data_IF_523995776190
#
_entry.id   IF_523995776190
#
_cell.length_a   1.000
_cell.length_b   1.000
_cell.length_c   1.000
_cell.angle_alpha   90.00
_cell.angle_beta   90.00
_cell.angle_gamma   90.00
#
_symmetry.space_group_name_H-M   'P 1'
#
loop_
_entity.id
_entity.type
_entity.pdbx_description
1 polymer ?
#
# COMPACT_ATOMS: atom_id res chain seq x y z
N UNK A 1 -40.20 47.77 -64.03
CA UNK A 1 -39.57 49.03 -64.09
C UNK A 1 -39.04 48.82 -62.52
N UNK A 2 -37.76 48.84 -62.50
CA UNK A 2 -37.02 49.74 -62.33
C UNK A 2 -36.72 50.13 -61.00
N UNK A 3 -35.94 49.41 -59.89
CA UNK A 3 -34.10 50.45 -59.75
C UNK A 3 -34.35 51.08 -58.61
N UNK A 4 -34.48 50.56 -57.06
CA UNK A 4 -33.16 51.06 -56.50
C UNK A 4 -32.89 51.71 -55.00
N UNK A 5 -32.81 51.46 -54.08
CA UNK A 5 -32.27 52.24 -53.49
C UNK A 5 -31.23 51.72 -52.38
N UNK A 6 -29.98 50.99 -52.13
CA UNK A 6 -29.40 50.42 -51.40
C UNK A 6 -28.78 51.70 -50.84
N UNK A 7 -29.21 52.33 -49.55
CA UNK A 7 -28.49 52.90 -48.54
C UNK A 7 -27.58 52.23 -47.51
N UNK A 8 -25.62 52.64 -48.12
CA UNK A 8 -24.92 51.93 -47.47
C UNK A 8 -24.62 52.96 -45.89
N UNK A 9 -24.92 52.05 -44.64
CA UNK A 9 -24.66 52.22 -43.61
C UNK A 9 -23.23 52.13 -43.08
N UNK A 10 -22.17 53.10 -43.10
CA UNK A 10 -20.98 53.48 -42.91
C UNK A 10 -20.70 52.66 -41.14
N UNK A 11 -20.42 51.99 -40.75
CA UNK A 11 -20.02 51.65 -38.93
C UNK A 11 -18.50 52.07 -38.97
N UNK A 12 -17.93 53.66 -38.82
CA UNK A 12 -16.90 53.86 -37.70
C UNK A 12 -16.65 52.95 -36.75
N UNK A 13 -16.06 51.95 -36.36
CA UNK A 13 -15.26 51.24 -35.69
C UNK A 13 -14.17 52.39 -34.95
N UNK A 14 -14.88 52.65 -34.01
CA UNK A 14 -13.68 53.28 -32.71
C UNK A 14 -13.41 52.67 -31.94
N UNK A 15 -12.00 52.58 -32.40
CA UNK A 15 -10.89 51.29 -31.70
C UNK A 15 -10.77 52.37 -30.09
N UNK A 16 -11.70 51.78 -29.14
CA UNK A 16 -10.92 52.16 -27.84
C UNK A 16 -10.11 51.19 -27.42
N UNK A 17 -8.90 52.25 -27.49
CA UNK A 17 -7.52 51.37 -26.55
C UNK A 17 -8.06 51.64 -24.80
N UNK A 18 -8.09 50.47 -24.74
CA UNK A 18 -8.03 50.30 -23.26
C UNK A 18 -6.72 50.09 -23.02
N UNK A 19 -6.26 51.23 -22.42
CA UNK A 19 -4.90 51.56 -21.64
C UNK A 19 -5.36 50.34 -19.96
N UNK A 20 -4.80 49.08 -20.66
CA UNK A 20 -4.41 47.83 -19.30
C UNK A 20 -3.44 48.56 -18.57
N UNK A 21 -3.45 49.26 -17.11
CA UNK A 21 -3.06 49.67 -16.31
C UNK A 21 -2.07 48.45 -16.05
N UNK A 22 -0.73 47.54 -16.42
CA UNK A 22 -0.72 46.95 -15.53
C UNK A 22 -0.06 47.33 -14.38
N UNK A 23 -0.48 46.38 -13.27
CA UNK A 23 -0.41 46.46 -11.22
C UNK A 23 0.96 45.83 -12.00
N UNK A 24 2.18 46.30 -12.04
CA UNK A 24 3.28 45.50 -11.55
C UNK A 24 3.29 45.09 -10.01
N UNK A 25 2.39 43.47 -9.85
CA UNK A 25 2.34 43.04 -8.79
C UNK A 25 3.90 42.78 -8.61
N UNK A 26 4.54 43.88 -7.00
CA UNK A 26 5.50 44.07 -6.78
C UNK A 26 5.31 42.96 -5.45
N UNK A 27 5.38 42.03 -6.30
CA UNK A 27 5.57 40.71 -5.04
C UNK A 27 7.24 40.46 -4.95
N UNK A 28 7.78 41.01 -4.41
CA UNK A 28 9.20 40.67 -3.46
C UNK A 28 9.50 40.82 -2.09
N UNK A 29 8.30 40.15 -1.40
CA UNK A 29 8.50 39.64 -0.54
C UNK A 29 9.21 38.77 -0.42
N UNK A 30 10.41 38.33 0.77
CA UNK A 30 11.64 37.48 0.61
C UNK A 30 11.20 35.85 0.30
N UNK A 31 11.47 35.72 -1.03
CA UNK A 31 11.09 34.47 -1.76
C UNK A 31 12.40 33.39 -1.09
N UNK A 32 11.40 32.66 0.16
CA UNK A 32 12.57 31.53 0.93
C UNK A 32 13.03 30.67 -0.01
N UNK A 33 14.32 30.83 -0.25
CA UNK A 33 14.74 30.13 -1.71
C UNK A 33 15.17 28.48 -1.23
N UNK A 34 14.54 28.15 -1.42
CA UNK A 34 14.61 26.77 -1.11
C UNK A 34 15.01 25.96 -2.66
N UNK A 35 15.90 24.69 -2.66
CA UNK A 35 16.49 24.28 -3.79
C UNK A 35 15.91 22.49 -3.76
N UNK A 36 15.98 21.66 -5.14
CA UNK A 36 15.59 20.36 -4.81
C UNK A 36 16.86 19.83 -5.08
N UNK A 37 17.68 18.74 -4.52
CA UNK A 37 18.76 18.03 -4.77
C UNK A 37 18.39 16.75 -4.26
N UNK A 38 19.21 16.00 -4.68
CA UNK A 38 19.87 14.88 -3.69
C UNK A 38 20.67 13.84 -4.35
N UNK A 39 21.55 13.09 -3.25
CA UNK A 39 22.91 12.16 -3.97
C UNK A 39 22.11 10.69 -3.54
N UNK A 40 23.04 9.99 -4.44
CA UNK A 40 22.63 8.50 -4.49
C UNK A 40 24.01 7.88 -4.39
N UNK A 41 24.12 6.83 -3.40
CA UNK A 41 24.94 5.55 -3.72
C UNK A 41 24.64 3.89 -3.40
N UNK A 42 24.96 3.29 -4.20
CA UNK A 42 25.09 1.85 -4.32
C UNK A 42 25.62 1.31 -2.81
N UNK A 43 24.60 0.32 -1.96
CA UNK A 43 24.80 -0.06 -0.43
C UNK A 43 26.10 -0.83 -0.47
N UNK A 44 27.03 -0.84 0.08
CA UNK A 44 28.63 -1.72 0.64
C UNK A 44 27.90 -3.12 0.39
N UNK A 45 26.87 -3.24 1.01
CA UNK A 45 25.97 -4.52 1.51
C UNK A 45 25.27 -5.64 0.23
N UNK A 46 24.97 -4.63 -0.68
CA UNK A 46 23.74 -5.34 -1.73
C UNK A 46 24.16 -4.24 -2.82
N UNK A 47 24.70 -4.99 -3.75
CA UNK A 47 24.58 -3.78 -5.36
C UNK A 47 23.30 -3.15 -5.61
N UNK A 48 22.09 -4.31 -5.75
CA UNK A 48 21.00 -3.56 -5.76
C UNK A 48 19.81 -3.10 -5.02
N UNK A 49 21.00 -2.30 -3.88
CA UNK A 49 20.24 -1.33 -3.48
C UNK A 49 20.87 -0.06 -3.32
N UNK A 50 20.10 0.74 -3.32
CA UNK A 50 20.63 2.55 -3.62
C UNK A 50 19.97 3.11 -2.42
N UNK A 51 21.01 3.60 -1.85
CA UNK A 51 20.64 4.63 -0.37
C UNK A 51 20.72 6.30 -1.06
N UNK A 52 19.58 6.76 -0.99
CA UNK A 52 18.67 8.03 -1.28
C UNK A 52 19.66 8.89 -0.41
N UNK A 53 19.87 9.91 -0.44
CA UNK A 53 20.10 11.24 0.71
C UNK A 53 20.08 12.94 0.37
N UNK A 54 18.41 12.76 0.18
CA UNK A 54 18.05 13.95 0.49
C UNK A 54 19.35 15.49 0.25
N UNK A 55 19.66 16.14 -0.36
CA UNK A 55 20.19 17.26 -0.52
C UNK A 55 19.96 18.75 -0.86
N UNK A 56 18.26 18.49 -0.50
CA UNK A 56 17.46 19.57 -0.36
C UNK A 56 17.48 20.95 0.24
N UNK A 57 18.05 22.18 0.27
CA UNK A 57 18.14 23.13 0.80
C UNK A 57 17.19 24.25 1.62
N UNK A 58 17.31 24.75 2.13
CA UNK A 58 16.15 25.95 2.31
C UNK A 58 14.59 25.81 3.74
N UNK A 59 14.00 26.48 3.38
CA UNK A 59 12.77 26.06 3.81
C UNK A 59 11.68 25.79 2.96
N UNK A 60 11.05 24.34 3.35
CA UNK A 60 9.92 23.74 2.70
C UNK A 60 9.61 22.96 3.55
N UNK A 61 7.75 22.72 3.29
CA UNK A 61 7.38 21.75 3.55
C UNK A 61 7.73 20.31 3.74
N UNK A 62 7.53 19.97 2.89
CA UNK A 62 7.22 18.27 2.55
C UNK A 62 7.91 18.06 1.35
N UNK A 63 8.74 16.91 0.92
CA UNK A 63 9.37 16.22 0.15
C UNK A 63 8.27 14.90 -0.61
N UNK A 64 8.30 14.70 -1.59
CA UNK A 64 8.21 13.35 -2.41
C UNK A 64 8.94 12.52 -3.52
N UNK A 65 9.14 11.39 -3.25
CA UNK A 65 10.02 10.44 -3.96
C UNK A 65 9.17 9.62 -5.29
N UNK A 66 9.17 9.58 -6.28
CA UNK A 66 9.01 8.94 -7.21
C UNK A 66 10.85 7.72 -7.93
N UNK A 67 10.73 7.12 -6.87
CA UNK A 67 11.69 5.82 -7.47
C UNK A 67 12.11 5.22 -8.97
N UNK A 68 11.10 5.77 -9.61
CA UNK A 68 11.24 5.21 -10.97
C UNK A 68 11.22 3.25 -11.46
N UNK A 69 10.33 3.22 -10.39
CA UNK A 69 9.71 1.96 -10.29
C UNK A 69 8.43 1.19 -11.14
N UNK A 70 7.58 2.71 -11.58
CA UNK A 70 6.57 2.24 -12.27
C UNK A 70 5.31 2.83 -10.78
N UNK A 71 5.86 3.19 -9.25
CA UNK A 71 4.53 3.49 -8.30
C UNK A 71 4.57 4.75 -8.63
N UNK A 72 5.09 5.99 -9.08
CA UNK A 72 4.78 7.24 -9.56
C UNK A 72 5.44 7.74 -8.04
N UNK A 73 4.69 9.03 -7.76
CA UNK A 73 4.73 10.00 -6.43
C UNK A 73 4.53 9.27 -5.36
N UNK A 74 5.39 8.91 -4.56
CA UNK A 74 5.19 8.40 -3.57
C UNK A 74 4.33 9.60 -2.34
N UNK A 75 4.26 8.95 -1.25
CA UNK A 75 2.86 10.39 -0.12
C UNK A 75 4.10 11.47 0.20
N UNK A 76 3.33 12.63 0.72
CA UNK A 76 4.08 13.73 1.60
C UNK A 76 4.73 13.27 2.55
N UNK A 77 5.78 13.60 2.32
CA UNK A 77 6.73 13.47 3.69
C UNK A 77 7.70 14.88 4.78
N UNK A 78 7.89 14.66 6.05
CA UNK A 78 7.81 15.87 6.43
C UNK A 78 9.53 15.61 7.03
N UNK A 79 10.15 14.66 7.38
CA UNK A 79 11.23 14.33 7.71
C UNK A 79 12.27 14.18 6.15
N UNK A 80 13.25 15.27 6.20
CA UNK A 80 14.04 15.57 5.63
C UNK A 80 15.65 14.76 5.73
N UNK A 81 16.04 14.44 6.40
CA UNK A 81 16.72 13.86 7.04
C UNK A 81 17.58 12.38 6.64
N UNK A 82 16.31 11.64 6.75
CA UNK A 82 16.65 10.33 6.77
C UNK A 82 17.23 9.48 5.54
N UNK A 83 17.92 9.11 5.28
CA UNK A 83 18.42 7.80 3.99
C UNK A 83 17.33 6.97 3.30
N UNK A 84 17.10 6.91 2.64
CA UNK A 84 16.45 6.13 1.93
C UNK A 84 17.24 4.80 1.15
N UNK A 85 16.29 3.55 1.72
CA UNK A 85 17.24 2.63 1.28
C UNK A 85 16.07 1.73 0.13
N UNK A 86 16.16 2.00 -1.00
CA UNK A 86 15.38 1.68 -2.20
C UNK A 86 15.83 0.30 -2.79
N UNK A 87 15.81 -1.21 -2.69
CA UNK A 87 16.28 -2.72 -3.93
C UNK A 87 15.40 -2.11 -5.16
N UNK A 88 16.50 -2.23 -6.03
CA UNK A 88 15.90 -2.41 -7.51
C UNK A 88 16.24 -4.06 -8.15
N UNK A 89 15.85 -4.60 -8.41
CA UNK A 89 15.89 -5.86 -8.46
C UNK A 89 16.55 -6.60 -9.63
N UNK A 90 16.50 -5.44 -10.81
CA UNK A 90 16.68 -5.46 -12.14
C UNK A 90 17.95 -4.27 -12.64
N UNK A 91 18.76 -4.87 -13.24
CA UNK A 91 19.41 -4.16 -14.73
C UNK A 91 18.75 -3.27 -15.33
N UNK A 92 19.06 -2.25 -14.93
CA UNK A 92 18.47 -0.87 -15.82
C UNK A 92 18.59 0.44 -15.58
N UNK A 93 17.99 1.20 -15.89
CA UNK A 93 17.78 2.82 -15.48
C UNK A 93 16.60 3.00 -15.33
N UNK A 94 16.52 3.85 -13.98
CA UNK A 94 15.80 3.98 -13.59
C UNK A 94 15.51 5.96 -13.15
N UNK A 95 14.28 6.27 -13.34
CA UNK A 95 14.40 8.06 -13.45
C UNK A 95 13.63 8.22 -12.57
N UNK A 96 14.45 9.19 -11.38
CA UNK A 96 14.42 9.31 -9.43
C UNK A 96 14.16 10.20 -9.75
N UNK A 97 13.01 10.84 -9.19
CA UNK A 97 12.19 11.68 -9.05
C UNK A 97 12.24 12.30 -7.73
N UNK A 98 12.93 13.48 -7.06
CA UNK A 98 12.13 14.20 -5.88
C UNK A 98 11.48 15.53 -5.91
N UNK A 99 10.41 15.48 -5.08
CA UNK A 99 9.82 16.99 -5.51
C UNK A 99 9.93 17.63 -4.31
N UNK A 100 10.11 19.12 -3.91
CA UNK A 100 9.96 19.50 -2.73
C UNK A 100 8.67 20.48 -2.77
N UNK A 101 8.11 20.91 -1.81
CA UNK A 101 7.25 21.57 -1.72
C UNK A 101 7.56 22.87 -0.59
N UNK A 102 7.39 24.10 -1.32
CA UNK A 102 7.38 25.43 -0.81
C UNK A 102 6.31 25.69 0.52
N UNK A 103 6.77 26.75 1.12
CA UNK A 103 6.07 27.03 2.16
C UNK A 103 4.08 27.25 1.90
N UNK A 104 4.17 27.66 0.09
CA UNK A 104 2.52 27.82 0.08
C UNK A 104 1.49 26.52 -0.49
N UNK A 105 2.87 25.00 -0.01
CA UNK A 105 1.85 23.71 -0.49
C UNK A 105 1.15 23.43 -1.73
N UNK A 106 1.31 23.85 -2.79
CA UNK A 106 0.20 24.18 -3.88
C UNK A 106 1.25 23.63 -5.38
N UNK A 107 1.15 23.02 -6.19
CA UNK A 107 1.51 22.88 -7.54
C UNK A 107 2.39 23.89 -8.16
N UNK A 108 2.41 24.93 -7.90
CA UNK A 108 3.12 26.35 -8.25
C UNK A 108 4.23 26.96 -7.52
N UNK A 109 4.63 25.93 -6.50
CA UNK A 109 5.50 26.27 -5.08
C UNK A 109 6.07 24.85 -4.85
N UNK A 110 6.32 24.49 -6.19
CA UNK A 110 7.58 23.17 -5.85
C UNK A 110 8.55 23.35 -6.82
N UNK A 111 9.81 22.30 -6.25
CA UNK A 111 10.64 22.24 -7.51
C UNK A 111 11.06 20.80 -7.37
N UNK A 112 11.23 20.46 -8.41
CA UNK A 112 11.36 19.15 -8.83
C UNK A 112 13.03 18.95 -9.34
N UNK A 113 13.44 17.40 -8.95
CA UNK A 113 14.85 17.43 -9.77
C UNK A 113 13.95 15.98 -10.28
N UNK A 114 15.16 15.31 -11.25
CA UNK A 114 14.71 14.39 -11.58
C UNK A 114 16.42 13.43 -11.86
N UNK A 115 16.89 12.62 -11.27
CA UNK A 115 17.92 12.20 -11.79
C UNK A 115 17.58 10.53 -12.10
N UNK A 116 18.64 10.16 -13.16
CA UNK A 116 19.02 8.91 -13.48
C UNK A 116 19.90 7.92 -12.75
N UNK A 117 19.31 6.79 -12.33
CA UNK A 117 20.00 6.12 -11.73
C UNK A 117 20.45 4.87 -12.72
N UNK A 118 21.78 4.11 -12.48
CA UNK A 118 22.10 2.52 -13.80
C UNK A 118 22.24 1.80 -12.24
N UNK A 119 21.76 0.32 -12.63
CA UNK A 119 21.49 -0.49 -12.00
C UNK A 119 22.45 -1.82 -13.05
N UNK A 120 23.53 -2.27 -12.67
CA UNK A 120 24.57 -2.66 -13.34
C UNK A 120 24.42 -4.26 -13.38
N UNK A 121 23.65 -4.75 -12.66
CA UNK A 121 22.85 -6.63 -12.75
C UNK A 121 21.71 -6.47 -12.17
N UNK A 122 20.95 -7.79 -12.66
CA UNK A 122 20.38 -8.14 -12.15
C UNK A 122 20.73 -8.56 -10.73
N UNK A 123 19.51 -8.76 -9.76
CA UNK A 123 19.67 -9.08 -8.24
C UNK A 123 19.91 -11.03 -9.12
N UNK A 124 20.91 -11.96 -8.78
CA UNK A 124 20.94 -13.26 -8.95
C UNK A 124 19.82 -13.87 -8.17
N UNK A 125 19.45 -13.77 -7.15
CA UNK A 125 18.40 -14.16 -6.22
C UNK A 125 17.17 -13.90 -6.42
N UNK A 126 16.93 -12.64 -7.33
CA UNK A 126 15.25 -12.11 -7.24
C UNK A 126 14.71 -12.76 -8.86
N UNK A 127 14.21 -13.63 -8.54
CA UNK A 127 13.02 -14.57 -9.61
C UNK A 127 12.46 -13.29 -9.96
N UNK A 128 12.53 -12.57 -11.53
CA UNK A 128 11.42 -12.06 -12.46
C UNK A 128 10.07 -12.45 -11.88
N UNK A 129 9.46 -11.99 -11.63
CA UNK A 129 7.59 -12.44 -12.24
C UNK A 129 7.24 -12.29 -13.29
N UNK A 130 7.73 -13.12 -14.46
CA UNK A 130 7.31 -13.13 -15.68
C UNK A 130 5.66 -13.74 -15.53
N UNK A 131 5.32 -13.37 -16.44
CA UNK A 131 3.43 -13.61 -16.29
C UNK A 131 2.84 -13.03 -15.42
N UNK A 132 2.77 -11.58 -14.91
CA UNK A 132 1.58 -10.84 -14.32
C UNK A 132 0.17 -11.78 -14.79
N UNK A 133 -0.29 -12.38 -14.16
CA UNK A 133 -1.78 -13.22 -14.20
C UNK A 133 -2.90 -12.25 -13.74
N UNK A 134 -2.35 -11.62 -12.76
CA UNK A 134 -3.85 -10.62 -12.03
C UNK A 134 -3.31 -9.33 -11.25
N UNK A 135 -3.94 -8.10 -11.58
CA UNK A 135 -3.47 -7.56 -10.46
C UNK A 135 -4.72 -6.50 -10.02
N UNK A 136 -4.96 -5.81 -8.92
CA UNK A 136 -5.55 -4.69 -8.64
C UNK A 136 -4.73 -3.70 -8.32
N UNK A 137 -4.33 -2.44 -8.84
CA UNK A 137 -3.55 -1.44 -9.13
C UNK A 137 -4.10 -0.35 -8.22
N UNK A 138 -5.30 -0.06 -7.78
CA UNK A 138 -6.56 0.12 -7.11
C UNK A 138 -6.18 1.93 -8.11
N UNK A 139 -6.06 1.87 -9.27
CA UNK A 139 -6.58 3.55 -9.68
C UNK A 139 -7.45 3.85 -9.90
N UNK A 140 -8.58 3.17 -9.44
CA UNK A 140 -10.23 3.57 -9.84
C UNK A 140 -10.38 5.03 -8.99
N UNK A 141 -11.63 5.35 -9.41
CA UNK A 141 -12.55 6.46 -7.94
C UNK A 141 -12.95 5.65 -6.78
N UNK A 142 -12.59 4.44 -6.59
CA UNK A 142 -13.62 3.90 -5.69
C UNK A 142 -13.23 1.80 -5.89
N UNK A 143 -13.21 1.33 -4.72
CA UNK A 143 -12.93 -0.37 -4.82
C UNK A 143 -13.76 -0.98 -5.74
N UNK A 144 -13.42 -1.81 -6.71
CA UNK A 144 -13.96 -2.16 -7.47
C UNK A 144 -15.14 -3.61 -6.90
N UNK A 145 -16.35 -3.24 -6.80
CA UNK A 145 -16.83 -4.43 -6.32
C UNK A 145 -17.11 -5.89 -7.71
N UNK A 146 -16.62 -5.45 -8.89
CA UNK A 146 -16.27 -7.25 -9.37
C UNK A 146 -15.18 -7.78 -8.61
N UNK A 147 -14.31 -7.15 -8.15
CA UNK A 147 -13.01 -8.11 -7.76
C UNK A 147 -13.53 -8.44 -6.08
N UNK A 148 -13.99 -7.29 -5.50
CA UNK A 148 -14.10 -7.45 -3.96
C UNK A 148 -15.52 -7.55 -3.85
N UNK A 149 -15.69 -7.83 -2.38
CA UNK A 149 -16.92 -7.80 -1.45
C UNK A 149 -16.67 -7.46 -0.22
N UNK A 150 -17.34 -6.66 0.08
CA UNK A 150 -16.94 -6.56 2.00
C UNK A 150 -18.12 -7.15 2.59
N UNK A 151 -16.90 -7.76 3.70
CA UNK A 151 -17.83 -8.55 4.64
C UNK A 151 -18.05 -7.37 5.68
N UNK A 152 -19.56 -7.73 6.31
CA UNK A 152 -20.61 -7.41 6.95
C UNK A 152 -20.42 -7.44 8.72
N UNK A 153 -20.48 -7.44 9.71
CA UNK A 153 -21.12 -7.48 10.95
C UNK A 153 -20.16 -7.28 12.11
N UNK A 154 -20.47 -7.33 13.60
CA UNK A 154 -19.59 -7.82 14.81
C UNK A 154 -19.71 -9.28 15.26
N UNK A 155 -19.42 -9.24 16.60
CA UNK A 155 -19.54 -10.41 17.20
C UNK A 155 -17.96 -11.23 17.04
N UNK A 156 -17.11 -10.47 16.73
CA UNK A 156 -15.78 -11.14 17.09
C UNK A 156 -15.36 -11.64 16.43
N UNK A 157 -15.98 -12.68 14.87
CA UNK A 157 -15.06 -12.92 13.86
C UNK A 157 -14.44 -14.46 14.16
N UNK A 158 -14.59 -15.19 15.45
CA UNK A 158 -13.54 -15.97 16.19
C UNK A 158 -12.56 -15.66 16.28
N UNK A 159 -12.27 -14.43 17.18
CA UNK A 159 -10.67 -13.78 17.45
C UNK A 159 -11.19 -13.13 18.90
N UNK A 160 -12.72 -12.82 19.05
CA UNK A 160 -13.35 -11.94 20.22
C UNK A 160 -13.13 -10.22 19.53
N UNK A 161 -13.22 -10.16 18.60
CA UNK A 161 -12.72 -8.51 18.13
C UNK A 161 -13.81 -7.66 17.92
N UNK A 162 -13.82 -6.32 18.41
CA UNK A 162 -14.93 -5.40 18.59
C UNK A 162 -15.07 -4.56 17.57
N UNK A 163 -14.78 -4.61 16.17
CA UNK A 163 -15.27 -3.81 15.44
C UNK A 163 -16.57 -4.43 14.71
N UNK A 164 -16.98 -3.46 13.88
CA UNK A 164 -18.04 -3.49 13.10
C UNK A 164 -17.78 -3.49 11.71
N UNK A 165 -17.59 -4.15 10.95
CA UNK A 165 -17.37 -4.54 9.39
C UNK A 165 -18.30 -3.73 8.47
N UNK A 166 -17.97 -2.40 8.18
CA UNK A 166 -19.23 -1.88 7.55
C UNK A 166 -19.07 -2.62 5.42
N UNK A 167 -20.40 -1.99 5.26
CA UNK A 167 -20.11 -2.03 3.64
C UNK A 167 -19.60 -0.97 2.75
N UNK A 168 -18.44 -0.63 2.86
CA UNK A 168 -17.45 0.68 2.47
C UNK A 168 -17.63 1.56 2.86
N UNK A 169 -17.84 1.86 3.79
CA UNK A 169 -17.75 3.54 4.77
C UNK A 169 -16.58 3.20 5.30
N UNK A 170 -15.70 2.49 5.46
CA UNK A 170 -14.49 2.27 5.92
C UNK A 170 -12.97 1.72 4.91
N UNK A 171 -14.14 1.88 3.86
CA UNK A 171 -12.88 1.60 2.49
C UNK A 171 -13.13 2.72 1.31
N UNK A 172 -11.85 3.39 1.34
CA UNK A 172 -11.84 4.47 -0.11
C UNK A 172 -10.88 4.18 -0.74
N UNK A 173 -10.49 4.88 -2.29
CA UNK A 173 -9.83 4.42 -3.37
C UNK A 173 -8.83 5.57 -3.14
N UNK A 174 -8.23 6.41 -3.05
CA UNK A 174 -7.11 7.97 -3.25
C UNK A 174 -5.65 7.57 -3.41
N UNK A 175 -5.57 8.47 -4.77
CA UNK A 175 -4.25 8.58 -4.87
C UNK A 175 -3.43 7.07 -5.48
N UNK A 176 -3.99 6.23 -6.35
CA UNK A 176 -3.67 4.76 -6.52
C UNK A 176 -3.69 3.52 -4.86
N UNK A 177 -4.27 4.44 -4.16
CA UNK A 177 -4.00 3.18 -2.67
C UNK A 177 -5.46 2.85 -2.46
N UNK A 178 -5.63 1.95 -2.13
CA UNK A 178 -6.91 1.06 -1.02
C UNK A 178 -6.73 1.63 -0.23
N UNK A 179 -7.11 2.42 0.78
CA UNK A 179 -7.45 2.49 2.05
C UNK A 179 -8.49 2.12 2.95
N UNK A 180 -8.02 1.51 3.96
CA UNK A 180 -8.76 0.84 4.82
C UNK A 180 -8.56 1.77 6.17
N UNK A 181 -9.63 2.07 6.92
CA UNK A 181 -9.71 2.93 7.49
C UNK A 181 -10.59 2.23 8.93
N UNK A 182 -9.77 1.77 10.13
CA UNK A 182 -10.63 1.66 11.26
C UNK A 182 -10.74 3.19 12.43
N UNK A 183 -12.60 3.14 12.51
CA UNK A 183 -12.69 4.26 13.56
C UNK A 183 -13.46 3.70 14.78
N UNK A 184 -12.94 4.63 15.75
CA UNK A 184 -13.59 4.53 17.15
C UNK A 184 -14.72 5.54 16.94
N UNK A 185 -16.47 4.40 17.39
CA UNK A 185 -17.58 4.95 17.28
C UNK A 185 -17.56 5.54 18.79
N UNK A 186 -17.26 4.97 19.52
CA UNK A 186 -17.48 5.37 21.29
C UNK A 186 -16.39 4.81 22.12
N UNK A 187 -16.95 5.33 23.62
CA UNK A 187 -15.08 5.14 24.29
C UNK A 187 -15.18 3.60 25.04
N UNK A 188 -16.48 2.50 25.18
CA UNK A 188 -17.14 1.87 25.85
C UNK A 188 -15.89 0.31 25.70
N UNK A 189 -15.40 0.44 24.73
CA UNK A 189 -14.27 -0.85 24.36
C UNK A 189 -15.02 -2.13 24.33
N UNK A 190 -16.49 -2.52 23.40
CA UNK A 190 -17.26 -3.32 23.70
C UNK A 190 -17.44 -3.62 22.31
N UNK A 191 -17.85 -4.51 21.62
CA UNK A 191 -18.72 -5.20 20.26
C UNK A 191 -19.07 -4.05 19.62
N UNK A 192 -18.68 -3.43 18.32
CA UNK A 192 -19.29 -2.44 17.87
C UNK A 192 -18.59 -0.76 18.00
N UNK A 193 -18.14 -0.76 19.25
CA UNK A 193 -16.98 0.36 19.48
C UNK A 193 -16.57 0.87 19.00
N UNK A 194 -16.11 0.34 17.24
CA UNK A 194 -15.19 0.31 16.58
C UNK A 194 -16.01 0.22 15.07
N UNK A 195 -15.66 0.60 13.97
CA UNK A 195 -15.95 0.16 12.49
C UNK A 195 -14.87 0.33 11.93
N UNK A 196 -15.10 -0.71 10.49
CA UNK A 196 -13.24 -1.33 9.78
C UNK A 196 -13.90 -1.88 8.62
N UNK A 197 -13.06 -2.06 7.90
CA UNK A 197 -13.60 -3.05 7.13
C UNK A 197 -12.74 -4.27 6.83
N UNK A 198 -13.37 -5.32 5.87
CA UNK A 198 -13.27 -6.36 5.50
C UNK A 198 -13.28 -6.64 4.43
N UNK A 199 -11.91 -6.83 3.43
CA UNK A 199 -12.43 -7.35 1.47
C UNK A 199 -12.05 -8.86 1.59
N UNK A 200 -12.84 -9.41 0.51
CA UNK A 200 -12.56 -10.77 0.28
C UNK A 200 -12.83 -10.80 -1.61
N UNK A 201 -12.13 -11.48 -1.94
CA UNK A 201 -12.30 -11.60 -3.42
C UNK A 201 -13.04 -12.86 -3.51
N UNK A 202 -13.58 -13.88 -2.20
CA UNK A 202 -14.35 -15.07 -2.78
C UNK A 202 -15.36 -15.44 -3.77
N UNK A 203 -15.09 -16.13 -4.72
CA UNK A 203 -15.95 -16.16 -5.62
C UNK A 203 -16.19 -15.29 -7.11
N UNK A 204 -14.50 -14.53 -7.10
CA UNK A 204 -14.69 -13.62 -7.87
C UNK A 204 -13.17 -13.71 -8.45
N UNK A 205 -12.25 -13.51 -7.16
CA UNK A 205 -10.71 -14.16 -7.88
C UNK A 205 -9.84 -15.08 -7.01
N UNK A 206 -9.83 -16.32 -7.36
CA UNK A 206 -9.05 -17.04 -6.70
C UNK A 206 -7.44 -17.72 -7.36
N UNK A 207 -7.08 -18.26 -6.78
CA UNK A 207 -5.54 -18.27 -7.21
C UNK A 207 -5.15 -19.62 -6.64
N UNK A 208 -4.86 -20.65 -7.20
CA UNK A 208 -3.78 -21.70 -6.66
C UNK A 208 -2.25 -21.64 -7.14
N UNK A 209 -1.29 -21.58 -6.50
CA UNK A 209 0.54 -20.80 -6.52
C UNK A 209 0.61 -19.96 -7.40
N UNK A 210 1.53 -19.46 -7.49
CA UNK A 210 1.85 -18.13 -8.01
C UNK A 210 3.16 -17.48 -7.03
N UNK A 211 3.45 -16.32 -7.23
CA UNK A 211 4.37 -15.56 -6.53
C UNK A 211 2.96 -14.72 -6.11
N UNK A 212 2.76 -14.16 -5.43
CA UNK A 212 1.79 -13.05 -4.94
C UNK A 212 2.87 -12.08 -4.01
N UNK A 213 2.29 -10.57 -3.78
CA UNK A 213 2.95 -9.45 -3.69
C UNK A 213 1.68 -8.33 -3.64
N UNK A 214 1.56 -7.87 -1.97
CA UNK A 214 0.68 -7.49 -1.78
C UNK A 214 1.56 -5.66 -0.80
N UNK A 215 1.77 -4.30 -1.83
CA UNK A 215 2.40 -3.46 -1.01
C UNK A 215 1.62 -2.83 -0.71
N UNK A 216 2.39 -2.30 0.84
CA UNK A 216 0.96 -1.90 2.09
C UNK A 216 1.76 -1.22 2.84
N UNK A 217 1.18 -0.48 3.29
CA UNK A 217 1.82 0.38 4.51
C UNK A 217 1.05 0.44 5.86
N UNK A 218 1.08 0.05 7.18
CA UNK A 218 0.54 -0.34 8.22
C UNK A 218 0.22 0.24 9.14
N UNK A 219 -1.02 0.69 9.70
CA UNK A 219 -1.58 1.25 10.88
C UNK A 219 -0.92 1.20 12.35
N UNK A 220 -0.75 2.01 13.39
CA UNK A 220 0.28 1.75 14.57
C UNK A 220 -0.76 2.26 15.39
N UNK A 221 -0.39 1.19 16.87
CA UNK A 221 -0.94 1.94 18.38
C UNK A 221 -1.39 0.36 18.52
N UNK A 222 -1.63 0.54 19.98
CA UNK A 222 -1.88 -0.82 20.63
C UNK A 222 -3.45 -0.97 20.71
N UNK A 223 -3.77 -2.06 20.46
CA UNK A 223 -5.13 -2.46 20.07
C UNK A 223 -5.62 -2.45 18.34
N UNK A 224 -4.69 -2.04 17.54
CA UNK A 224 -5.10 -2.56 15.75
C UNK A 224 -4.16 -3.58 15.30
N UNK A 225 -5.34 -4.70 14.39
CA UNK A 225 -4.42 -5.92 13.76
C UNK A 225 -4.69 -5.51 12.46
N UNK A 226 -4.22 -4.98 11.78
CA UNK A 226 -4.31 -5.15 10.31
C UNK A 226 -3.54 -6.66 9.84
N UNK A 227 -4.24 -7.32 8.76
CA UNK A 227 -4.04 -8.53 8.12
C UNK A 227 -4.60 -8.56 6.18
N UNK A 228 -2.98 -9.13 5.64
CA UNK A 228 -3.20 -9.45 4.57
C UNK A 228 -2.67 -10.97 4.48
N UNK A 229 -4.33 -11.42 4.19
CA UNK A 229 -3.93 -12.99 4.09
C UNK A 229 -5.05 -13.56 3.11
N UNK A 230 -4.99 -15.13 3.27
CA UNK A 230 -5.58 -16.04 2.03
C UNK A 230 -6.37 -17.27 2.65
N UNK A 231 -8.08 -17.52 2.25
CA UNK A 231 -8.36 -18.32 2.96
C UNK A 231 -8.65 -19.49 1.56
N UNK A 232 -8.68 -20.78 1.92
CA UNK A 232 -9.22 -21.79 0.88
C UNK A 232 -10.95 -21.59 0.15
N UNK A 233 -10.77 -21.30 -0.82
CA UNK A 233 -12.63 -21.04 -1.34
C UNK A 233 -13.45 -22.49 -0.95
N UNK A 234 -12.95 -23.07 -0.77
CA UNK A 234 -13.68 -24.49 0.04
C UNK A 234 -14.48 -24.21 1.56
N UNK A 235 -14.08 -23.29 1.78
CA UNK A 235 -14.15 -22.88 3.36
C UNK A 235 -15.76 -23.65 3.35
N UNK A 236 -16.66 -23.15 2.69
CA UNK A 236 -18.40 -23.30 3.03
C UNK A 236 -18.50 -24.52 3.19
N UNK A 237 -17.56 -25.49 2.48
CA UNK A 237 -17.63 -26.99 2.26
C UNK A 237 -17.35 -27.94 3.52
N UNK A 238 -15.84 -27.42 3.69
CA UNK A 238 -15.45 -28.04 4.85
C UNK A 238 -14.59 -27.14 5.88
N UNK A 239 -15.10 -25.97 6.34
CA UNK A 239 -15.02 -25.37 7.27
C UNK A 239 -13.21 -25.16 7.59
N UNK A 240 -13.00 -23.96 8.60
CA UNK A 240 -11.62 -23.93 9.01
C UNK A 240 -11.74 -24.99 10.38
N UNK A 241 -10.30 -25.29 10.33
CA UNK A 241 -9.13 -25.06 9.90
C UNK A 241 -8.80 -25.77 8.74
N UNK A 242 -10.15 -26.85 8.19
CA UNK A 242 -9.80 -27.47 7.04
C UNK A 242 -9.55 -27.42 5.66
N UNK A 243 -9.94 -25.69 5.55
CA UNK A 243 -10.01 -25.34 4.08
C UNK A 243 -8.74 -24.84 4.07
N UNK A 244 -7.83 -24.45 4.84
CA UNK A 244 -6.88 -23.72 5.33
C UNK A 244 -6.49 -22.41 4.90
N UNK A 245 -5.86 -21.78 5.66
CA UNK A 245 -5.28 -20.37 6.10
C UNK A 245 -4.22 -20.21 5.53
N UNK A 246 -3.75 -18.95 4.60
CA UNK A 246 -2.01 -18.07 4.54
C UNK A 246 -2.29 -16.66 4.61
N UNK A 247 -1.43 -16.74 6.07
CA UNK A 247 -1.25 -15.04 6.80
C UNK A 247 -0.08 -15.15 5.91
N UNK A 248 0.06 -13.95 5.30
CA UNK A 248 0.73 -13.44 4.02
C UNK A 248 1.60 -12.41 5.18
N UNK A 249 0.60 -11.35 6.18
CA UNK A 249 1.23 -10.47 6.67
C UNK A 249 -0.11 -10.36 7.90
N UNK A 250 0.44 -10.60 9.07
CA UNK A 250 -0.06 -9.91 10.66
C UNK A 250 0.81 -9.30 11.01
N UNK A 251 -0.28 -8.30 11.56
CA UNK A 251 0.68 -7.55 12.43
C UNK A 251 -0.18 -7.00 13.90
N UNK A 252 0.29 -6.45 14.92
CA UNK A 252 -0.37 -6.33 16.42
C UNK A 252 0.48 -4.78 16.62
N UNK A 253 -0.47 -3.95 17.08
CA UNK A 253 0.52 -2.33 17.16
C UNK A 253 0.83 -1.95 18.60
N UNK A 254 0.29 -3.10 19.42
CA UNK A 254 1.09 -3.47 20.66
C UNK A 254 2.79 -4.29 20.82
N UNK A 255 3.06 -4.36 19.63
CA UNK A 255 4.55 -4.99 19.63
C UNK A 255 5.13 -4.32 18.27
N UNK A 256 5.41 -3.46 18.21
CA UNK A 256 5.28 -2.63 16.96
C UNK A 256 6.95 -3.20 16.34
N UNK A 257 7.04 -2.59 15.31
CA UNK A 257 8.07 -3.24 14.19
C UNK A 257 8.39 -4.73 13.81
N UNK A 258 7.07 -5.52 14.60
CA UNK A 258 6.82 -6.98 13.91
C UNK A 258 6.05 -7.31 13.16
N UNK A 259 6.18 -7.93 12.26
CA UNK A 259 5.50 -8.68 11.57
C UNK A 259 5.48 -10.54 11.37
N UNK A 260 4.41 -10.44 11.01
CA UNK A 260 4.50 -12.36 11.04
C UNK A 260 3.95 -12.84 10.01
N UNK A 261 3.93 -14.14 9.52
CA UNK A 261 3.65 -14.23 8.45
C UNK A 261 2.61 -16.29 8.76
N UNK A 262 1.88 -17.23 9.00
CA UNK A 262 1.43 -17.65 9.54
C UNK A 262 0.41 -18.44 8.78
N UNK A 263 1.07 -19.93 8.84
CA UNK A 263 0.25 -21.31 8.22
C UNK A 263 -1.34 -21.85 9.29
N UNK A 264 -2.13 -21.53 9.31
CA UNK A 264 -3.31 -22.94 9.80
C UNK A 264 -4.14 -23.72 9.20
N UNK A 265 -3.46 -24.59 9.66
CA UNK A 265 -4.24 -26.32 8.79
C UNK A 265 -5.17 -27.15 10.23
N UNK A 266 -5.18 -28.06 9.72
CA UNK A 266 -5.68 -29.09 11.01
C UNK A 266 -4.84 -29.97 12.01
N UNK A 267 -3.41 -29.47 10.93
CA UNK A 267 -2.61 -29.96 12.15
C UNK A 267 -1.75 -29.03 12.87
N UNK A 268 -2.06 -27.40 12.28
CA UNK A 268 -2.25 -26.84 13.66
C UNK A 268 -2.52 -25.57 13.25
N UNK A 269 -3.18 -25.12 14.35
CA UNK A 269 -4.40 -23.79 14.12
C UNK A 269 -4.49 -22.61 15.38
N UNK A 270 -4.81 -21.22 15.02
CA UNK A 270 -5.07 -20.62 16.29
C UNK A 270 -3.75 -20.43 16.97
N UNK A 271 -3.29 -20.71 18.15
CA UNK A 271 -1.84 -20.50 18.73
C UNK A 271 -1.07 -21.59 18.72
N UNK A 272 -1.94 -22.13 17.86
CA UNK A 272 -0.56 -23.83 17.55
C UNK A 272 -0.35 -23.55 16.21
N UNK A 273 -0.62 -22.59 14.85
CA UNK A 273 -0.68 -22.27 13.59
C UNK A 273 1.03 -22.43 13.77
N UNK A 274 1.78 -22.94 12.69
CA UNK A 274 2.95 -23.01 12.21
C UNK A 274 3.29 -21.82 11.31
N UNK A 275 4.21 -20.94 11.89
CA UNK A 275 4.27 -18.97 11.89
C UNK A 275 5.92 -18.69 12.43
N UNK A 276 6.01 -17.92 11.78
CA UNK A 276 7.50 -16.98 12.26
C UNK A 276 6.99 -15.35 11.99
N UNK A 277 7.84 -14.80 12.49
CA UNK A 277 7.95 -13.10 12.48
C UNK A 277 9.49 -12.75 12.27
N UNK A 278 9.20 -11.50 12.13
CA UNK A 278 10.47 -10.90 11.36
C UNK A 278 10.40 -9.14 11.85
N UNK A 279 11.18 -8.85 12.71
CA UNK A 279 11.98 -7.75 12.87
C UNK A 279 11.28 -6.42 11.29
N UNK A 280 10.46 -5.39 11.26
CA UNK A 280 10.36 -4.22 10.09
C UNK A 280 10.01 -3.13 11.16
N UNK A 281 11.72 -2.39 11.01
CA UNK A 281 11.43 -0.95 11.93
C UNK A 281 10.63 0.10 11.42
N UNK A 282 9.77 0.11 9.83
CA UNK A 282 9.48 0.80 9.21
C UNK A 282 8.27 0.67 8.79
N UNK A 283 7.63 -0.62 9.21
CA UNK A 283 6.29 -1.14 9.09
C UNK A 283 4.98 0.01 8.98
N UNK A 284 5.40 0.70 10.23
CA UNK A 284 4.07 2.01 9.82
C UNK A 284 4.17 3.19 9.34
N UNK A 285 5.63 3.37 8.55
CA UNK A 285 6.03 4.31 7.96
C UNK A 285 5.96 4.85 6.46
N UNK A 286 6.40 3.60 5.89
CA UNK A 286 6.52 3.17 4.70
C UNK A 286 6.01 1.84 4.12
N UNK A 287 5.88 1.94 3.10
CA UNK A 287 5.34 1.07 2.15
C UNK A 287 6.41 -0.30 2.05
N UNK A 288 5.63 -1.16 2.14
CA UNK A 288 6.51 -3.05 2.00
C UNK A 288 5.97 -3.60 1.23
N UNK A 289 6.44 -4.43 0.41
CA UNK A 289 6.37 -5.30 -0.29
C UNK A 289 5.55 -6.73 0.78
N UNK A 290 4.87 -7.58 1.03
CA UNK A 290 4.44 -8.53 1.57
C UNK A 290 4.44 -9.43 0.70
N UNK A 291 5.01 -10.77 0.88
CA UNK A 291 5.25 -11.55 -0.69
C UNK A 291 4.80 -12.66 0.09
N UNK A 292 4.47 -13.78 -0.78
CA UNK A 292 4.30 -15.25 -0.86
C UNK A 292 4.39 -16.06 -2.55
N UNK A 293 5.73 -16.57 -1.98
CA UNK A 293 5.97 -17.25 -3.46
C UNK A 293 5.21 -18.82 -2.91
N UNK A 294 4.10 -19.14 -3.50
CA UNK A 294 3.20 -20.51 -3.65
C UNK A 294 3.70 -21.31 -4.40
N UNK A 295 4.31 -22.59 -4.43
CA UNK A 295 4.13 -23.94 -4.97
C UNK A 295 3.38 -24.65 -4.41
N UNK A 296 3.83 -25.74 -5.62
CA UNK A 296 2.70 -27.25 -5.28
C UNK A 296 4.15 -27.78 -3.85
N UNK A 297 5.31 -27.34 -3.47
CA UNK A 297 6.02 -27.99 -2.89
C UNK A 297 6.44 -27.07 -1.19
N UNK A 298 5.96 -25.81 -1.22
CA UNK A 298 6.38 -24.75 -0.48
C UNK A 298 5.13 -23.74 -0.59
N UNK A 299 5.60 -23.04 0.81
CA UNK A 299 4.40 -21.36 1.17
C UNK A 299 5.99 -20.80 1.83
N UNK A 300 6.57 -19.88 1.09
CA UNK A 300 7.70 -19.06 1.12
C UNK A 300 7.27 -17.61 1.41
N UNK A 301 7.63 -16.71 2.72
CA UNK A 301 6.98 -15.56 2.54
C UNK A 301 8.06 -14.97 3.59
N UNK A 302 8.06 -13.96 2.60
CA UNK A 302 9.03 -12.36 2.63
C UNK A 302 8.75 -11.12 2.68
N UNK A 303 9.48 -10.25 3.18
CA UNK A 303 9.18 -8.62 2.99
C UNK A 303 10.36 -8.08 2.07
N UNK A 304 9.68 -7.27 1.23
CA UNK A 304 10.03 -6.24 0.09
C UNK A 304 11.09 -7.88 -1.10
N UNK A 305 11.50 -8.34 -0.42
CA UNK A 305 12.62 -8.76 -1.60
C UNK A 305 12.61 -10.78 -1.44
N UNK A 306 12.39 -11.79 -1.94
CA UNK A 306 12.40 -13.12 -1.93
C UNK A 306 13.08 -13.79 -0.79
N UNK A 307 14.36 -13.34 -0.63
CA UNK A 307 15.50 -13.60 -0.05
C UNK A 307 15.69 -12.74 1.48
N UNK A 308 14.18 -11.63 1.90
CA UNK A 308 14.18 -11.44 3.13
C UNK A 308 13.36 -12.50 3.82
N UNK A 309 13.10 -13.55 3.66
CA UNK A 309 12.55 -14.76 4.32
C UNK A 309 11.82 -14.25 5.90
N UNK A 310 11.13 -14.30 6.04
CA UNK A 310 9.92 -14.66 7.04
C UNK A 310 9.75 -15.95 7.58
N UNK A 311 9.35 -16.71 6.86
CA UNK A 311 8.53 -17.86 7.42
C UNK A 311 8.96 -18.99 6.09
N UNK A 312 9.32 -19.96 5.72
CA UNK A 312 9.02 -21.41 5.01
C UNK A 312 8.03 -22.16 5.67
N UNK A 313 7.10 -23.02 5.05
CA UNK A 313 5.87 -23.61 5.38
C UNK A 313 6.28 -25.33 4.34
N UNK A 314 7.02 -26.03 4.32
CA UNK A 314 7.13 -26.85 3.42
C UNK A 314 7.09 -28.75 4.33
N UNK A 315 6.44 -28.87 4.44
CA UNK A 315 6.01 -30.39 5.06
C UNK A 315 6.75 -31.66 4.16
N UNK A 316 7.49 -32.15 4.89
CA UNK A 316 8.20 -33.57 3.80
C UNK A 316 7.17 -34.63 3.24
N UNK A 317 6.13 -34.50 3.93
CA UNK A 317 5.09 -35.33 3.43
C UNK A 317 3.66 -34.55 3.64
N UNK A 318 3.02 -34.59 2.70
CA UNK A 318 2.22 -33.57 2.49
C UNK A 318 0.68 -34.49 2.33
N UNK A 319 0.09 -33.94 2.95
CA UNK A 319 -1.65 -34.63 3.81
C UNK A 319 -2.74 -33.62 3.64
N UNK A 320 -4.18 -34.31 3.54
CA UNK A 320 -5.18 -32.82 3.72
C UNK A 320 -5.14 -32.99 4.91
N UNK A 321 -4.27 -33.05 5.92
CA UNK A 321 -4.42 -32.22 7.38
C UNK A 321 -3.00 -31.43 7.41
N UNK A 322 -2.21 -31.31 6.55
CA UNK A 322 -0.90 -30.37 6.50
C UNK A 322 -0.72 -29.77 5.40
N UNK A 323 -1.50 -29.45 4.32
CA UNK A 323 -0.98 -29.26 3.23
C UNK A 323 -2.55 -29.06 2.22
N UNK A 324 -3.59 -28.45 2.92
CA UNK A 324 -4.76 -27.96 2.11
C UNK A 324 -4.54 -26.94 0.79
N UNK A 325 -3.50 -26.64 0.96
CA UNK A 325 -2.63 -25.45 -0.02
C UNK A 325 -2.96 -25.94 -1.89
N UNK A 326 -3.61 -27.32 -1.95
CA UNK A 326 -3.17 -27.99 -3.51
C UNK A 326 -4.73 -27.10 -3.98
N UNK A 327 -5.12 -26.28 -3.73
CA UNK A 327 -7.07 -25.87 -3.75
C UNK A 327 -6.72 -24.97 -3.81
N UNK A 328 -7.76 -23.77 -4.69
CA UNK A 328 -7.65 -22.45 -4.82
C UNK A 328 -8.52 -21.44 -3.41
N UNK A 329 -7.38 -20.41 -3.24
CA UNK A 329 -7.34 -19.50 -2.33
C UNK A 329 -8.24 -18.22 -2.80
N UNK A 330 -8.46 -17.24 -1.70
CA UNK A 330 -9.05 -16.24 -2.18
C UNK A 330 -8.61 -15.27 -0.75
N UNK A 331 -8.41 -14.11 -1.14
CA UNK A 331 -7.78 -12.59 -0.79
C UNK A 331 -8.74 -12.15 0.56
N UNK A 332 -8.00 -12.31 1.42
CA UNK A 332 -8.73 -11.14 2.53
C UNK A 332 -7.56 -10.23 3.35
N UNK A 333 -8.23 -8.52 2.98
CA UNK A 333 -7.79 -7.59 3.55
C UNK A 333 -8.51 -6.96 4.78
N UNK A 334 -7.90 -6.65 6.05
CA UNK A 334 -8.98 -6.48 6.77
C UNK A 334 -7.76 -4.98 8.16
N UNK A 335 -8.83 -4.48 8.71
CA UNK A 335 -8.24 -4.06 10.26
C UNK A 335 -9.03 -4.52 10.85
N UNK A 336 -8.72 -5.48 11.97
CA UNK A 336 -9.39 -5.91 13.59
C UNK A 336 -8.93 -4.53 14.63
N UNK A 337 -10.12 -4.62 15.40
CA UNK A 337 -9.64 -4.08 16.54
C UNK A 337 -9.54 -4.67 18.16
N UNK A 338 -8.79 -4.66 18.50
CA UNK A 338 -8.48 -5.58 19.83
C UNK A 338 -9.06 -7.07 19.53
N UNK A 339 -9.76 -8.06 19.78
CA UNK A 339 -9.44 -9.44 20.02
C UNK A 339 -8.24 -10.04 20.80
N UNK A 340 -8.82 -11.32 21.28
CA UNK A 340 -7.53 -11.61 22.03
C UNK A 340 -6.32 -11.85 21.68
N UNK A 341 -5.91 -11.63 20.70
CA UNK A 341 -4.19 -11.04 20.32
C UNK A 341 -4.60 -9.65 19.93
N UNK A 342 -4.44 -8.97 19.22
CA UNK A 342 -4.61 -7.76 18.74
C UNK A 342 -4.85 -6.67 20.09
N UNK A 343 -5.76 -7.07 20.79
CA UNK A 343 -6.03 -6.29 21.98
C UNK A 343 -5.38 -6.97 23.48
N UNK A 344 -4.64 -7.76 23.44
CA UNK A 344 -3.87 -8.42 24.54
C UNK A 344 -3.69 -7.41 25.36
N UNK A 345 -2.82 -6.09 25.15
CA UNK A 345 -2.64 -5.07 25.98
C UNK A 345 -3.71 -4.23 26.13
N UNK A 346 -4.68 -4.19 25.62
CA UNK A 346 -5.34 -3.40 25.51
C UNK A 346 -5.61 -3.05 24.02
N UNK A 347 -6.53 -1.75 24.42
CA UNK A 347 -6.98 -0.73 22.96
C UNK A 347 -6.46 0.91 23.86
N UNK A 348 -5.72 1.29 22.67
CA UNK A 348 -6.01 3.24 22.99
C UNK A 348 -6.56 3.70 22.36
N UNK A 349 -8.04 4.06 22.87
CA UNK A 349 -8.68 4.96 22.19
C UNK A 349 -8.59 6.32 21.50
N UNK A 350 -7.16 6.87 22.01
CA UNK A 350 -6.29 8.23 21.05
C UNK A 350 -5.86 7.96 19.87
N UNK A 351 -5.33 6.83 19.43
CA UNK A 351 -4.91 6.48 18.21
C UNK A 351 -5.66 6.34 17.11
N UNK A 352 -7.18 6.50 17.25
CA UNK A 352 -7.90 6.16 16.11
C UNK A 352 -8.26 7.95 15.90
N UNK A 353 -8.52 7.86 14.51
CA UNK A 353 -8.70 6.52 13.12
C UNK A 353 -7.25 6.20 12.61
N UNK A 354 -7.22 5.15 12.01
CA UNK A 354 -5.94 4.21 12.02
C UNK A 354 -6.15 3.70 10.57
N UNK A 355 -5.02 3.44 9.94
CA UNK A 355 -5.03 3.17 8.23
C UNK A 355 -4.31 2.39 7.87
N UNK A 356 -5.34 0.67 7.40
CA UNK A 356 -4.05 0.17 6.55
C UNK A 356 -4.37 0.87 4.91
N UNK A 357 -2.88 1.24 4.14
CA UNK A 357 -3.00 1.70 2.69
C UNK A 357 -2.28 0.70 1.89
N UNK A 358 -2.77 0.38 0.90
CA UNK A 358 -2.74 -0.97 -0.46
C UNK A 358 -2.56 -0.32 -1.21
N UNK A 359 -1.45 -0.42 -2.36
CA UNK A 359 -1.17 0.67 -3.60
C UNK A 359 -1.38 -0.93 -4.13
N UNK A 360 -0.90 -1.46 -3.80
CA UNK A 360 -1.72 -2.85 -5.19
C UNK A 360 -1.65 -4.37 -4.47
N UNK A 361 -2.24 -5.26 -5.25
CA UNK A 361 -2.05 -6.99 -5.04
C UNK A 361 -1.84 -7.20 -6.11
N UNK A 362 -0.78 -8.07 -6.25
CA UNK A 362 -0.50 -8.51 -7.74
C UNK A 362 -0.01 -10.01 -7.51
N UNK A 363 -0.64 -10.75 -8.30
CA UNK A 363 -0.36 -11.86 -8.52
C UNK A 363 0.31 -12.52 -10.01
N UNK A 364 1.65 -13.15 -9.71
CA UNK A 364 1.75 -13.45 -10.98
C UNK A 364 2.14 -15.24 -11.01
N UNK A 365 2.29 -15.31 -12.40
CA UNK A 365 3.41 -17.04 -12.42
C UNK A 365 4.40 -17.34 -11.86
N UNK A 366 4.68 -18.39 -11.56
CA UNK A 366 5.82 -19.26 -10.77
C UNK A 366 7.20 -19.43 -12.44
N UNK A 367 6.18 -19.29 -13.55
CA UNK A 367 7.10 -19.96 -14.81
C UNK A 367 8.21 -19.14 -15.79
#
# INVERSE_FOLDING_TARGET
MSITNMMSRLFIVGLVAVVFAACSDSEDGPKVKYTADFDYAVSNDNPNIIEFTNLSDGEYLYLQWDYGKGEGLGSKESDKTSVRSIYYPLKGTYEVTLVVWGSLNNSSDTKTITKTITIDQDDPDYVQPQGLIWSDEFDGSSVDLTIWTFETGSGGWGNQELQYYTNGENATVEGGNLIITAKKVNDNKTDGSYTSSRLVTLGKQEFTYGRIEVRAKLPSGTGIWPAIWMLGSNINSVGWPACGEIDIMEYVGYDPNIVHSTVHTPAGYAGDGDGNWMTLETAEEDFHIYGLIWSESSLTFYVDTPDHVVHVYAPAVKTSSNWPFDKPCFFILNIAVGGTWGGAQGIDNAIFPQTMEVDYVRVYDLD
#
